data_IF_589485107134
#
_entry.id   IF_589485107134
#
_cell.length_a   1.000
_cell.length_b   1.000
_cell.length_c   1.000
_cell.angle_alpha   90.00
_cell.angle_beta   90.00
_cell.angle_gamma   90.00
#
_symmetry.space_group_name_H-M   'P 1'
#
loop_
_entity.id
_entity.type
_entity.pdbx_description
1 polymer ?
#
# COMPACT_ATOMS: atom_id res chain seq x y z
N UNK A 1 25.27 2.25 32.97
CA UNK A 1 24.40 2.98 31.57
C UNK A 1 23.67 1.49 30.73
N UNK A 2 23.01 1.86 30.83
CA UNK A 2 21.77 1.11 30.24
C UNK A 2 21.40 1.73 28.62
N UNK A 3 22.50 1.17 27.36
CA UNK A 3 22.23 1.84 26.15
C UNK A 3 21.28 0.73 25.91
N UNK A 4 19.94 1.50 26.19
CA UNK A 4 18.24 1.06 25.30
C UNK A 4 18.88 0.81 24.08
N UNK A 5 19.31 -0.47 23.89
CA UNK A 5 19.42 -1.10 22.16
C UNK A 5 18.28 -0.32 21.05
N UNK A 6 17.91 0.68 20.73
CA UNK A 6 16.94 1.02 20.31
C UNK A 6 16.64 -0.09 18.90
N UNK A 7 15.16 -0.65 19.44
CA UNK A 7 15.10 -1.50 17.84
C UNK A 7 15.22 -1.24 16.84
N UNK A 8 15.56 -0.97 15.66
CA UNK A 8 16.22 -0.92 14.39
C UNK A 8 15.20 -0.62 13.04
N UNK A 9 14.49 -1.57 13.30
CA UNK A 9 13.19 -1.92 12.70
C UNK A 9 11.89 -1.07 13.27
N UNK A 10 11.80 -0.76 14.43
CA UNK A 10 10.25 0.30 14.60
C UNK A 10 11.18 1.53 14.59
N UNK A 11 12.54 1.90 14.85
CA UNK A 11 12.96 3.07 14.44
C UNK A 11 12.83 3.65 13.54
N UNK A 12 13.39 2.49 12.20
CA UNK A 12 12.76 2.78 10.71
C UNK A 12 11.61 3.14 10.41
N UNK A 13 10.48 1.82 10.91
CA UNK A 13 9.18 2.05 10.58
C UNK A 13 8.32 3.09 10.94
N UNK A 14 8.83 3.87 12.05
CA UNK A 14 8.04 4.93 13.09
C UNK A 14 8.68 6.09 11.92
N UNK A 15 10.25 6.16 11.89
CA UNK A 15 10.39 7.53 10.91
C UNK A 15 9.38 7.27 9.45
N UNK A 16 8.84 6.26 8.67
CA UNK A 16 8.40 5.75 7.71
C UNK A 16 7.42 6.75 7.78
N UNK A 17 6.56 6.10 9.09
CA UNK A 17 4.93 6.50 9.07
C UNK A 17 5.04 8.06 9.26
N UNK A 18 5.94 8.65 10.06
CA UNK A 18 6.12 10.05 9.90
C UNK A 18 6.50 10.65 8.34
N UNK A 19 7.11 10.35 7.78
CA UNK A 19 7.54 10.49 6.59
C UNK A 19 5.93 10.46 5.32
N UNK A 20 4.97 9.59 5.89
CA UNK A 20 3.89 9.49 5.88
C UNK A 20 3.19 10.31 5.56
N UNK A 21 3.26 11.16 7.18
CA UNK A 21 2.22 12.36 7.11
C UNK A 21 0.88 11.70 7.74
N UNK A 22 1.50 10.51 8.12
CA UNK A 22 -0.19 10.16 8.82
C UNK A 22 -0.42 10.70 10.36
N UNK A 23 -1.33 11.24 10.91
CA UNK A 23 -1.46 11.64 11.81
C UNK A 23 -1.86 10.30 13.31
N UNK A 24 -1.90 10.29 14.57
CA UNK A 24 -1.75 9.31 15.44
C UNK A 24 -2.89 8.23 15.18
N UNK A 25 -4.01 8.79 14.89
CA UNK A 25 -4.83 7.50 14.73
C UNK A 25 -4.31 6.73 13.82
N UNK A 26 -4.46 7.35 12.58
CA UNK A 26 -3.84 6.47 11.55
C UNK A 26 -2.63 5.30 11.74
N UNK A 27 -1.79 6.50 12.30
CA UNK A 27 -0.57 4.97 12.81
C UNK A 27 -0.71 4.03 13.55
N UNK A 28 -1.61 4.60 14.41
CA UNK A 28 -2.21 3.43 15.54
C UNK A 28 -3.07 2.37 14.68
N UNK A 29 -3.87 2.60 14.41
CA UNK A 29 -4.52 1.58 13.26
C UNK A 29 -4.00 0.93 12.34
N UNK A 30 -2.71 1.02 11.27
CA UNK A 30 -1.99 0.59 10.94
C UNK A 30 -0.77 -0.32 11.89
N UNK A 31 -0.33 0.15 12.97
CA UNK A 31 0.23 -0.84 13.91
C UNK A 31 -0.31 -1.98 14.05
N UNK A 32 -1.42 -1.49 15.07
CA UNK A 32 -2.50 -2.69 15.20
C UNK A 32 -2.75 -3.89 14.03
N UNK A 33 -2.57 -3.67 12.96
CA UNK A 33 -3.68 -4.36 11.89
C UNK A 33 -1.94 -4.99 11.15
N UNK A 34 -1.00 -4.58 11.45
CA UNK A 34 0.69 -4.67 10.99
C UNK A 34 0.77 -6.38 11.92
N UNK A 35 0.50 -6.01 13.22
CA UNK A 35 0.54 -7.18 14.74
C UNK A 35 -0.17 -7.89 13.88
N UNK A 36 -1.48 -7.55 13.94
CA UNK A 36 -2.65 -9.11 13.88
C UNK A 36 -2.75 -9.91 12.32
N UNK A 37 -1.78 -9.09 11.30
CA UNK A 37 -2.07 -9.56 10.11
C UNK A 37 -0.53 -10.23 9.64
N UNK A 38 0.42 -10.01 10.29
CA UNK A 38 2.09 -10.33 10.54
C UNK A 38 1.66 -11.82 9.23
N UNK A 39 0.93 -12.71 10.39
CA UNK A 39 1.36 -14.12 9.58
C UNK A 39 1.04 -13.88 8.30
N UNK A 40 -0.61 -13.84 8.48
CA UNK A 40 -1.37 -13.86 7.07
C UNK A 40 -0.85 -13.31 6.24
N UNK A 41 -0.03 -12.19 5.90
CA UNK A 41 0.39 -11.26 4.96
C UNK A 41 1.89 -11.76 4.79
N UNK A 42 2.36 -12.74 5.45
CA UNK A 42 3.66 -13.44 4.68
C UNK A 42 3.70 -14.86 4.77
N UNK A 43 2.93 -15.63 4.86
CA UNK A 43 2.49 -16.99 4.71
C UNK A 43 3.08 -17.39 3.48
N UNK A 44 2.43 -17.02 2.51
CA UNK A 44 2.86 -17.63 1.06
C UNK A 44 4.38 -16.94 0.97
N UNK A 45 4.82 -15.70 0.88
CA UNK A 45 6.22 -15.59 0.57
C UNK A 45 7.59 -16.24 1.39
N UNK A 46 6.90 -16.48 2.76
CA UNK A 46 8.08 -17.75 3.95
C UNK A 46 7.78 -19.11 3.17
N UNK A 47 6.60 -19.60 2.87
CA UNK A 47 6.61 -21.20 2.43
C UNK A 47 7.71 -20.99 1.06
N UNK A 48 7.60 -19.72 0.13
CA UNK A 48 7.91 -20.07 -0.84
C UNK A 48 9.75 -20.21 -0.96
N UNK A 49 10.17 -19.10 0.46
CA UNK A 49 11.60 -19.37 0.74
C UNK A 49 12.61 -20.30 1.12
N UNK A 50 11.27 -21.09 2.49
CA UNK A 50 11.78 -22.41 3.12
C UNK A 50 10.92 -23.38 2.93
N UNK A 51 11.33 -24.00 2.80
CA UNK A 51 10.74 -25.69 2.77
C UNK A 51 10.67 -26.68 4.43
N UNK A 52 11.43 -25.53 5.57
CA UNK A 52 11.45 -26.63 6.34
C UNK A 52 10.67 -26.08 7.60
N UNK A 53 9.50 -26.87 8.12
CA UNK A 53 8.63 -26.42 8.75
C UNK A 53 9.03 -25.23 10.42
N UNK A 54 10.12 -26.48 10.99
CA UNK A 54 10.53 -25.48 12.07
C UNK A 54 11.03 -23.98 11.72
N UNK A 55 12.02 -23.75 10.36
CA UNK A 55 12.30 -22.88 10.15
C UNK A 55 11.54 -21.47 9.72
N UNK A 56 10.20 -21.98 8.85
CA UNK A 56 9.12 -21.19 9.01
C UNK A 56 8.22 -20.87 9.89
N UNK A 57 8.72 -21.35 11.32
CA UNK A 57 8.15 -21.36 12.13
C UNK A 57 8.89 -20.15 12.79
N UNK A 58 10.42 -20.26 13.18
CA UNK A 58 11.69 -19.37 13.55
C UNK A 58 11.59 -17.73 12.96
N UNK A 59 11.26 -18.00 11.55
CA UNK A 59 11.10 -16.47 10.48
C UNK A 59 9.82 -16.30 10.88
N UNK A 60 8.65 -16.73 11.09
CA UNK A 60 7.31 -16.16 11.24
C UNK A 60 7.68 -15.09 13.04
N UNK A 61 8.06 -16.09 13.75
CA UNK A 61 8.13 -15.83 15.27
C UNK A 61 9.66 -14.22 15.38
N UNK A 62 10.43 -13.98 14.59
CA UNK A 62 11.32 -13.32 13.71
C UNK A 62 10.54 -11.81 13.48
N UNK A 63 9.53 -12.07 12.33
CA UNK A 63 9.03 -11.32 12.05
C UNK A 63 7.81 -10.37 13.03
N UNK A 64 7.36 -11.45 14.00
CA UNK A 64 5.96 -11.00 14.78
C UNK A 64 6.85 -10.36 15.87
N UNK A 65 7.91 -10.42 16.12
CA UNK A 65 9.04 -9.59 17.14
C UNK A 65 9.90 -8.56 16.65
N UNK A 66 9.87 -8.12 14.94
CA UNK A 66 10.42 -7.16 14.61
C UNK A 66 10.45 -5.93 15.56
N UNK A 67 8.78 -5.66 15.25
CA UNK A 67 8.45 -3.88 15.80
C UNK A 67 8.45 -3.78 17.35
N UNK A 68 7.73 -4.95 18.18
CA UNK A 68 7.65 -4.81 19.44
C UNK A 68 8.09 -6.09 20.02
N UNK A 69 8.60 -6.58 20.84
CA UNK A 69 8.81 -7.71 22.08
C UNK A 69 7.73 -7.80 22.82
N UNK A 70 7.26 -8.49 23.20
CA UNK A 70 6.17 -8.86 24.56
C UNK A 70 7.01 -9.15 26.27
N UNK A 71 6.50 -8.12 27.12
CA UNK A 71 6.99 -8.76 28.64
C UNK A 71 5.94 -9.32 29.08
N UNK A 72 6.64 -10.30 29.75
CA UNK A 72 5.89 -11.00 30.36
C UNK A 72 4.71 -10.52 31.52
N UNK A 73 5.50 -9.80 32.02
CA UNK A 73 4.43 -8.91 32.62
C UNK A 73 3.39 -8.17 32.94
N UNK A 74 3.48 -7.78 31.37
CA UNK A 74 2.51 -7.04 30.61
C UNK A 74 1.35 -7.42 29.40
N UNK A 75 0.21 -7.56 29.12
CA UNK A 75 -0.38 -7.27 28.14
C UNK A 75 -1.33 -6.48 27.35
N UNK A 76 -0.97 -5.74 26.66
CA UNK A 76 -1.63 -4.75 26.20
C UNK A 76 -3.41 -5.27 25.71
N UNK A 77 -3.83 -6.55 25.33
CA UNK A 77 -4.84 -6.52 24.85
C UNK A 77 -5.66 -7.03 26.13
N UNK A 78 -5.09 -7.14 26.96
CA UNK A 78 -6.37 -7.07 28.50
C UNK A 78 -6.87 -5.83 28.57
N UNK A 79 -6.48 -4.78 28.05
CA UNK A 79 -7.31 -3.64 28.31
C UNK A 79 -8.10 -3.50 26.97
N UNK A 80 -8.25 -4.10 26.61
CA UNK A 80 -9.25 -3.63 25.22
C UNK A 80 -10.22 -4.33 25.22
N UNK A 81 -11.57 -3.89 25.30
CA UNK A 81 -12.68 -4.52 24.44
C UNK A 81 -12.82 -4.98 23.19
N UNK A 82 -12.03 -5.69 22.93
CA UNK A 82 -12.17 -6.22 21.18
C UNK A 82 -13.48 -6.39 20.61
N UNK A 83 -14.64 -6.16 20.80
CA UNK A 83 -15.95 -5.98 20.34
C UNK A 83 -16.01 -5.41 19.11
N UNK A 84 -15.85 -3.58 19.25
CA UNK A 84 -15.53 -3.02 18.09
C UNK A 84 -14.39 -3.44 17.04
N UNK A 85 -12.89 -3.73 17.16
CA UNK A 85 -11.79 -4.00 16.51
C UNK A 85 -12.93 -5.14 15.71
N UNK A 86 -13.14 -6.02 16.11
CA UNK A 86 -14.08 -6.97 15.27
C UNK A 86 -15.37 -6.79 14.58
N UNK A 87 -16.08 -5.90 14.89
CA UNK A 87 -17.01 -5.16 14.15
C UNK A 87 -16.51 -4.76 13.16
N UNK A 88 -15.13 -4.08 12.76
CA UNK A 88 -14.53 -3.12 11.63
C UNK A 88 -14.21 -4.34 11.00
N UNK A 89 -13.23 -5.19 11.46
CA UNK A 89 -12.74 -6.46 10.53
C UNK A 89 -13.78 -7.18 9.71
N UNK A 90 -14.83 -7.33 10.44
CA UNK A 90 -15.94 -8.17 10.27
C UNK A 90 -16.39 -7.03 8.89
N UNK A 91 -17.20 -6.12 9.39
CA UNK A 91 -17.54 -5.07 8.10
C UNK A 91 -16.67 -4.90 6.78
N UNK A 92 -15.20 -4.34 7.37
CA UNK A 92 -14.70 -4.30 6.10
C UNK A 92 -14.79 -5.35 4.80
N UNK A 93 -14.68 -6.54 5.21
CA UNK A 93 -14.91 -7.79 4.86
C UNK A 93 -16.02 -7.96 3.84
N UNK A 94 -17.50 -7.07 3.83
CA UNK A 94 -18.33 -7.25 3.95
C UNK A 94 -18.68 -6.34 2.91
N UNK A 95 -18.10 -5.22 3.25
CA UNK A 95 -17.67 -4.03 1.88
C UNK A 95 -16.82 -4.60 1.00
N UNK A 96 -15.59 -4.98 1.24
CA UNK A 96 -14.63 -5.39 0.19
C UNK A 96 -15.00 -5.88 -0.80
N UNK A 97 -15.62 -7.37 -0.54
CA UNK A 97 -16.24 -8.79 -0.88
C UNK A 97 -17.31 -8.62 -1.43
N UNK A 98 -18.22 -7.97 -1.03
CA UNK A 98 -19.86 -7.70 -1.23
C UNK A 98 -20.60 -6.67 -1.52
N UNK A 99 -20.55 -5.71 -1.42
CA UNK A 99 -20.31 -4.29 -1.99
C UNK A 99 -19.74 -3.89 -3.24
N UNK A 100 -18.24 -3.63 -2.57
CA UNK A 100 -17.45 -3.53 -3.74
C UNK A 100 -17.13 -3.81 -4.72
N UNK A 101 -16.55 -5.69 -4.50
CA UNK A 101 -16.56 -6.91 -5.48
C UNK A 101 -17.69 -7.45 -5.81
N UNK A 102 -18.49 -7.63 -5.77
CA UNK A 102 -20.45 -8.20 -5.90
C UNK A 102 -19.86 -9.08 -6.08
N UNK A 103 -19.47 -10.23 -5.02
CA UNK A 103 -19.10 -11.62 -5.21
C UNK A 103 -20.21 -11.87 -4.37
N UNK A 104 -21.74 -11.89 -3.74
CA UNK A 104 -22.46 -12.38 -3.17
C UNK A 104 -21.82 -13.20 -1.88
N UNK A 105 -20.87 -13.51 -1.64
CA UNK A 105 -19.77 -14.22 -0.29
C UNK A 105 -20.54 -14.07 1.24
N UNK A 106 -21.12 -15.36 1.34
CA UNK A 106 -21.33 -15.47 2.71
C UNK A 106 -20.82 -15.96 3.60
N UNK A 107 -20.10 -14.83 4.21
CA UNK A 107 -19.17 -14.74 5.19
C UNK A 107 -19.48 -16.08 6.78
N UNK A 108 -20.84 -15.75 6.76
CA UNK A 108 -21.40 -16.85 8.37
C UNK A 108 -21.36 -18.28 8.09
N UNK A 109 -21.24 -18.41 6.86
CA UNK A 109 -21.03 -19.60 6.11
C UNK A 109 -20.07 -20.57 6.66
N UNK A 110 -18.66 -19.75 6.74
CA UNK A 110 -17.49 -20.10 6.44
C UNK A 110 -16.13 -19.94 7.68
N UNK A 111 -16.96 -18.70 8.55
CA UNK A 111 -16.33 -18.00 9.82
C UNK A 111 -17.33 -18.66 10.92
N UNK A 112 -16.85 -19.01 12.29
CA UNK A 112 -16.95 -19.37 13.13
C UNK A 112 -17.48 -18.31 14.41
N UNK A 113 -18.59 -18.87 14.81
CA UNK A 113 -19.55 -17.55 15.27
C UNK A 113 -18.83 -16.66 17.02
N UNK A 114 -17.58 -17.48 17.11
CA UNK A 114 -16.67 -16.31 17.64
C UNK A 114 -16.29 -15.06 16.56
N UNK A 115 -15.67 -15.30 15.63
CA UNK A 115 -15.41 -14.08 14.84
C UNK A 115 -16.53 -13.30 13.76
N UNK A 116 -18.18 -13.43 14.05
CA UNK A 116 -19.44 -13.01 13.41
C UNK A 116 -19.54 -12.10 14.42
N UNK A 117 -20.37 -10.89 14.39
CA UNK A 117 -20.92 -9.71 14.40
C UNK A 117 -21.72 -8.83 13.64
N UNK A 118 -22.66 -7.97 13.81
CA UNK A 118 -23.21 -6.82 13.22
C UNK A 118 -22.53 -6.47 12.56
N UNK A 119 -22.92 -5.65 11.30
CA UNK A 119 -22.12 -4.89 10.42
C UNK A 119 -22.66 -3.62 10.99
N UNK A 120 -21.39 -2.27 11.10
CA UNK A 120 -21.40 -1.30 11.15
C UNK A 120 -22.04 -0.15 10.28
N UNK A 121 -23.57 -0.44 9.90
CA UNK A 121 -24.23 0.45 8.73
C UNK A 121 -23.40 1.63 8.26
N UNK A 122 -22.89 2.79 9.50
CA UNK A 122 -22.64 3.44 8.75
C UNK A 122 -21.24 3.61 7.86
N UNK A 123 -20.36 2.64 8.33
CA UNK A 123 -19.45 2.50 7.33
C UNK A 123 -19.79 1.61 6.24
N UNK A 124 -20.58 0.45 6.45
CA UNK A 124 -21.18 0.29 4.89
C UNK A 124 -21.48 1.53 4.18
N UNK A 125 -22.84 2.45 4.49
CA UNK A 125 -22.80 3.52 4.01
C UNK A 125 -21.85 4.26 2.94
N UNK A 126 -20.44 4.14 3.70
CA UNK A 126 -19.81 5.30 2.69
C UNK A 126 -19.31 4.38 1.70
N UNK A 127 -19.72 3.47 1.27
CA UNK A 127 -19.15 2.39 0.18
C UNK A 127 -20.71 1.50 -0.80
N UNK A 128 -21.71 1.79 -0.24
CA UNK A 128 -22.38 1.37 -0.87
C UNK A 128 -22.62 2.40 -2.69
N UNK A 129 -23.07 0.94 -3.51
CA UNK A 129 -22.52 1.82 -5.12
C UNK A 129 -21.44 2.23 -5.37
N UNK A 130 -20.20 1.68 -4.54
CA UNK A 130 -18.71 2.01 -5.15
C UNK A 130 -18.24 1.25 -5.82
N UNK A 131 -17.40 1.39 -7.44
CA UNK A 131 -17.28 0.62 -8.09
C UNK A 131 -16.06 -0.28 -7.60
N UNK A 132 -15.26 -1.08 -8.11
CA UNK A 132 -13.84 -1.84 -7.92
C UNK A 132 -12.86 -0.97 -8.39
N UNK A 133 -12.33 0.25 -7.90
CA UNK A 133 -11.05 0.92 -8.69
C UNK A 133 -10.18 0.79 -7.44
N UNK A 134 -8.96 1.37 -7.64
CA UNK A 134 -7.48 1.44 -7.00
C UNK A 134 -7.82 2.32 -6.05
N UNK A 135 -8.33 3.41 -6.10
CA UNK A 135 -9.07 4.55 -5.13
C UNK A 135 -10.42 4.67 -4.31
N UNK A 136 -11.34 3.68 -4.62
CA UNK A 136 -11.96 3.05 -3.65
C UNK A 136 -11.61 1.90 -2.84
N UNK A 137 -10.46 1.43 -3.45
CA UNK A 137 -9.93 0.08 -2.21
C UNK A 137 -9.12 1.10 -1.07
N UNK A 138 -8.12 2.23 -1.87
CA UNK A 138 -7.86 3.16 -0.64
C UNK A 138 -8.23 3.34 0.27
N UNK A 139 -9.66 3.95 -0.47
CA UNK A 139 -10.61 4.90 0.91
C UNK A 139 -11.15 3.93 1.49
N UNK A 140 -11.44 2.43 1.73
CA UNK A 140 -11.60 1.81 2.42
C UNK A 140 -10.84 1.21 3.07
N UNK A 141 -9.61 0.96 3.00
CA UNK A 141 -8.18 0.42 4.02
C UNK A 141 -7.99 1.89 4.55
N UNK A 142 -8.22 3.49 4.12
CA UNK A 142 -7.86 4.17 5.49
C UNK A 142 -8.57 4.98 5.74
N UNK A 143 -10.24 5.09 5.76
CA UNK A 143 -11.59 4.30 6.76
C UNK A 143 -11.31 3.75 7.60
N UNK A 144 -11.14 2.13 7.01
CA UNK A 144 -10.44 1.05 8.04
C UNK A 144 -9.43 1.50 9.16
N UNK A 145 -8.47 2.06 8.91
CA UNK A 145 -7.51 2.06 10.14
C UNK A 145 -6.95 3.27 10.80
N UNK A 146 -8.19 4.74 10.38
CA UNK A 146 -8.72 5.38 10.74
C UNK A 146 -9.68 5.14 12.71
N UNK A 147 -10.25 4.41 11.99
CA UNK A 147 -11.43 3.82 12.93
C UNK A 147 -11.14 2.71 13.76
N UNK A 148 -9.88 2.24 13.37
CA UNK A 148 -9.91 1.23 14.48
C UNK A 148 -8.52 1.90 15.23
N UNK A 149 -7.88 3.37 14.81
CA UNK A 149 -6.79 4.03 15.43
C UNK A 149 -7.84 5.03 16.25
N UNK A 150 -8.44 5.32 16.04
CA UNK A 150 -9.64 6.15 16.59
C UNK A 150 -10.33 5.80 17.97
N UNK A 151 -10.71 3.99 17.81
CA UNK A 151 -10.60 3.58 19.27
C UNK A 151 -9.56 3.09 20.15
N UNK A 152 -8.59 2.61 19.42
CA UNK A 152 -7.21 2.47 20.69
C UNK A 152 -6.74 3.76 21.24
N UNK A 153 -6.89 4.65 20.53
CA UNK A 153 -6.32 6.11 21.30
C UNK A 153 -6.88 6.32 22.01
N UNK A 154 -8.40 5.78 22.46
CA UNK A 154 -8.93 6.06 23.74
C UNK A 154 -8.27 5.41 24.85
N UNK A 155 -7.44 4.59 24.82
CA UNK A 155 -7.00 3.78 26.19
C UNK A 155 -5.31 3.86 26.14
N UNK A 156 -4.87 5.47 25.27
CA UNK A 156 -3.27 6.09 25.91
C UNK A 156 -2.35 5.19 25.67
N UNK A 157 -2.51 4.09 24.88
CA UNK A 157 -1.81 2.77 24.48
C UNK A 157 -0.38 3.47 24.05
N UNK A 158 1.06 2.67 23.89
CA UNK A 158 1.64 2.94 22.93
C UNK A 158 1.73 2.52 22.00
N UNK A 159 2.46 3.17 20.87
CA UNK A 159 3.05 2.35 19.74
C UNK A 159 2.98 0.76 19.52
N UNK A 160 3.88 1.07 19.94
CA UNK A 160 4.22 -0.88 20.97
C UNK A 160 3.10 -1.52 21.15
N UNK A 161 2.62 -0.93 22.36
CA UNK A 161 1.82 -1.90 22.80
C UNK A 161 0.24 -1.62 21.95
N UNK A 162 -0.01 -1.13 21.07
CA UNK A 162 -0.98 -0.77 20.06
C UNK A 162 -0.42 -2.47 18.85
N UNK A 163 0.65 -2.63 18.78
CA UNK A 163 0.78 -3.31 17.94
C UNK A 163 1.27 -4.88 18.90
N UNK A 164 1.67 -4.96 19.60
CA UNK A 164 1.70 -6.29 20.25
C UNK A 164 0.44 -6.56 20.82
N UNK A 165 -0.17 -5.94 21.09
CA UNK A 165 -2.63 -5.59 21.18
C UNK A 165 -2.74 -6.46 19.71
N UNK A 166 -2.51 -6.10 18.89
CA UNK A 166 -2.89 -6.92 17.18
C UNK A 166 -2.32 -8.20 17.26
N UNK A 167 -1.11 -8.65 17.90
CA UNK A 167 0.09 -9.65 17.93
C UNK A 167 -1.26 -10.52 18.68
N UNK A 168 -1.60 -10.29 19.59
CA UNK A 168 -2.21 -11.15 20.45
C UNK A 168 -3.45 -10.87 19.94
N UNK A 169 -4.44 -10.13 19.67
CA UNK A 169 -5.81 -10.28 18.82
C UNK A 169 -5.86 -11.35 17.91
N UNK A 170 -4.78 -11.31 17.24
CA UNK A 170 -4.38 -12.85 15.79
C UNK A 170 -4.30 -14.10 16.88
N UNK A 171 -3.77 -14.10 17.49
CA UNK A 171 -3.73 -15.20 18.02
C UNK A 171 -4.07 -16.03 18.66
N UNK A 172 -5.13 -15.33 19.43
CA UNK A 172 -6.63 -15.41 20.14
C UNK A 172 -7.68 -16.19 19.09
N UNK A 173 -7.84 -15.23 18.39
CA UNK A 173 -8.77 -15.33 17.26
C UNK A 173 -8.20 -16.62 16.42
N UNK A 174 -6.91 -17.06 15.87
CA UNK A 174 -6.74 -17.53 15.15
C UNK A 174 -7.16 -19.70 16.29
N UNK A 175 -6.93 -19.25 16.98
CA UNK A 175 -6.80 -20.76 18.50
C UNK A 175 -8.38 -20.67 18.22
N UNK A 176 -9.56 -19.69 17.99
CA UNK A 176 -10.77 -19.96 17.76
C UNK A 176 -11.24 -20.41 16.11
N UNK A 177 -10.71 -19.90 15.48
CA UNK A 177 -10.79 -19.63 14.00
C UNK A 177 -9.67 -19.43 13.19
N UNK A 178 -8.79 -20.91 12.98
CA UNK A 178 -7.51 -20.11 11.55
C UNK A 178 -8.23 -20.16 10.54
N UNK A 179 -9.23 -20.60 10.07
CA UNK A 179 -9.32 -20.86 9.19
C UNK A 179 -9.76 -19.07 8.10
N UNK A 180 -11.38 -19.25 9.17
CA UNK A 180 -12.14 -17.46 9.29
C UNK A 180 -11.15 -16.43 9.79
N UNK A 181 -10.14 -16.48 10.39
CA UNK A 181 -9.96 -15.48 11.28
C UNK A 181 -8.08 -14.91 9.71
N UNK A 182 -7.36 -16.14 8.71
CA UNK A 182 -6.76 -16.09 7.60
C UNK A 182 -7.39 -15.01 6.61
N UNK A 183 -8.94 -15.74 6.56
CA UNK A 183 -9.61 -15.39 5.31
C UNK A 183 -10.20 -13.80 5.48
N UNK A 184 -10.45 -13.25 7.03
CA UNK A 184 -10.58 -12.26 6.68
C UNK A 184 -9.59 -11.00 6.75
N UNK A 185 -8.24 -11.69 7.44
CA UNK A 185 -7.30 -11.07 6.95
C UNK A 185 -6.30 -11.08 5.60
N UNK A 186 -6.51 -12.07 4.99
CA UNK A 186 -6.18 -12.08 3.65
C UNK A 186 -7.00 -10.98 2.58
N UNK A 187 -8.43 -11.09 2.80
CA UNK A 187 -9.02 -9.74 2.20
C UNK A 187 -9.09 -8.71 2.06
N UNK A 188 -8.70 -8.35 3.71
CA UNK A 188 -7.91 -7.21 3.87
C UNK A 188 -6.62 -6.44 3.07
N UNK A 189 -6.25 -7.58 2.98
CA UNK A 189 -4.17 -7.29 2.42
C UNK A 189 -4.17 -7.58 0.91
N UNK A 190 -5.45 -8.01 0.22
CA UNK A 190 -5.51 -8.48 -1.10
C UNK A 190 -6.50 -7.27 -1.51
N UNK A 191 -7.11 -6.30 -0.84
CA UNK A 191 -7.62 -5.00 -0.95
C UNK A 191 -5.92 -4.05 -1.24
N UNK A 192 -5.21 -4.15 -0.53
CA UNK A 192 -4.21 -2.80 -0.10
C UNK A 192 -4.09 -2.38 -1.52
N UNK A 193 -3.87 -0.70 -1.28
CA UNK A 193 -3.28 -0.04 -2.50
C UNK A 193 -2.20 -0.07 -2.11
N UNK A 194 -1.48 0.62 -3.63
CA UNK A 194 0.28 0.10 -3.62
C UNK A 194 1.12 0.52 -2.28
N UNK A 195 0.21 1.82 -1.60
CA UNK A 195 0.80 2.67 -0.47
C UNK A 195 0.76 1.22 0.65
N UNK A 196 -0.20 0.72 0.67
CA UNK A 196 -0.42 0.03 2.23
C UNK A 196 0.10 -0.97 1.91
N UNK A 197 0.36 -1.94 0.38
CA UNK A 197 1.27 -3.12 0.04
C UNK A 197 2.55 -2.86 0.38
N UNK A 198 3.16 -1.49 0.03
CA UNK A 198 4.29 -1.10 0.60
C UNK A 198 4.82 -1.30 1.88
N UNK A 199 3.90 -0.34 3.26
CA UNK A 199 4.40 -0.32 4.48
C UNK A 199 4.15 -2.15 5.14
N UNK A 200 3.04 -2.89 4.56
CA UNK A 200 3.17 -3.92 5.40
C UNK A 200 3.69 -5.23 4.57
N UNK A 201 4.76 -4.57 3.50
CA UNK A 201 5.73 -5.62 3.06
C UNK A 201 7.03 -5.31 3.59
N UNK A 202 7.54 -3.95 4.64
CA UNK A 202 8.56 -3.54 5.21
C UNK A 202 8.94 -4.44 6.03
N UNK A 203 8.29 -5.35 6.89
CA UNK A 203 8.90 -6.14 7.58
C UNK A 203 9.85 -7.12 6.80
N UNK A 204 9.33 -8.04 5.99
CA UNK A 204 10.02 -8.75 5.54
C UNK A 204 10.92 -8.27 4.20
N UNK A 205 11.57 -7.01 3.59
CA UNK A 205 11.89 -6.38 2.86
C UNK A 205 13.43 -6.12 3.96
N UNK A 206 12.47 -5.41 5.17
CA UNK A 206 13.83 -5.28 5.78
C UNK A 206 14.87 -6.69 6.70
N UNK A 207 14.17 -7.82 7.10
CA UNK A 207 14.92 -9.16 7.08
C UNK A 207 15.84 -9.19 6.04
N UNK A 208 15.42 -9.50 4.82
CA UNK A 208 16.25 -10.25 3.76
C UNK A 208 16.45 -9.90 3.29
N UNK A 209 15.87 -8.28 2.99
CA UNK A 209 16.51 -7.10 1.52
C UNK A 209 16.78 -5.73 2.06
N UNK A 210 17.78 -5.91 3.52
CA UNK A 210 17.53 -4.45 3.77
C UNK A 210 18.37 -3.55 2.96
N UNK A 211 19.73 -4.30 1.99
CA UNK A 211 20.72 -2.78 1.15
C UNK A 211 19.11 -2.77 0.02
N UNK A 212 18.43 -3.58 -0.30
CA UNK A 212 17.59 -2.79 -1.28
C UNK A 212 16.52 -1.89 -0.63
N UNK A 213 16.27 -1.98 0.44
CA UNK A 213 14.88 -1.26 1.54
C UNK A 213 15.49 0.17 1.21
N UNK A 214 16.65 0.16 2.11
CA UNK A 214 17.74 1.34 2.37
C UNK A 214 18.35 2.43 1.31
N UNK A 215 18.29 1.30 0.08
CA UNK A 215 18.62 2.12 -1.30
C UNK A 215 17.01 2.69 -1.97
N UNK A 216 16.22 2.47 -1.07
CA UNK A 216 15.02 2.91 -2.48
C UNK A 216 14.03 3.92 -1.35
N UNK A 217 13.64 4.93 -2.20
CA UNK A 217 12.69 5.74 -1.58
C UNK A 217 11.23 5.21 -1.26
N UNK A 218 10.46 5.94 -0.50
CA UNK A 218 9.19 5.17 -0.31
C UNK A 218 8.31 4.92 -1.76
N UNK A 219 8.26 6.64 -2.50
CA UNK A 219 8.11 6.19 -3.76
C UNK A 219 7.97 5.05 -4.78
N UNK A 220 9.50 4.79 -4.68
CA UNK A 220 9.91 3.99 -5.27
C UNK A 220 9.01 2.59 -4.94
N UNK A 221 9.04 2.07 -3.61
CA UNK A 221 8.06 1.52 -3.31
C UNK A 221 6.94 1.01 -3.89
N UNK A 222 6.43 2.38 -3.71
CA UNK A 222 4.86 2.11 -4.14
C UNK A 222 4.57 2.39 -5.63
N UNK A 223 5.37 2.69 -5.66
CA UNK A 223 5.26 2.71 -7.90
C UNK A 223 5.76 1.36 -7.61
N UNK A 224 6.67 0.45 -7.46
CA UNK A 224 6.94 -1.04 -7.67
C UNK A 224 5.78 -2.04 -7.08
N UNK A 225 4.82 -1.76 -6.03
CA UNK A 225 3.77 -1.80 -6.18
C UNK A 225 2.21 -2.15 -7.06
N UNK A 226 2.51 -0.83 -7.35
CA UNK A 226 1.57 -0.24 -8.28
C UNK A 226 1.60 -0.88 -9.78
N UNK A 227 2.96 -1.29 -10.06
CA UNK A 227 3.11 -2.19 -11.39
C UNK A 227 2.77 -3.55 -11.05
N UNK A 228 2.85 -4.02 -9.92
CA UNK A 228 2.11 -5.40 -10.01
C UNK A 228 0.53 -5.61 -10.22
N UNK A 229 0.22 -4.47 -9.48
CA UNK A 229 -1.32 -4.10 -9.92
C UNK A 229 -2.02 -3.75 -11.13
N UNK A 230 -1.38 -3.60 -11.84
CA UNK A 230 -1.31 -3.12 -13.09
C UNK A 230 -0.80 -3.95 -14.74
N UNK A 231 -0.38 -3.55 -15.22
CA UNK A 231 0.50 -4.14 -16.21
C UNK A 231 1.48 -4.61 -16.33
N UNK A 232 1.86 -6.35 -15.90
CA UNK A 232 2.77 -6.77 -15.75
C UNK A 232 3.90 -7.02 -16.68
N UNK A 233 2.88 -7.26 -18.11
CA UNK A 233 4.00 -7.37 -19.17
C UNK A 233 4.88 -5.98 -19.62
N UNK A 234 4.24 -4.77 -19.21
CA UNK A 234 5.57 -3.89 -19.31
C UNK A 234 6.18 -3.46 -17.96
N UNK A 235 5.83 -4.09 -16.64
CA UNK A 235 6.52 -3.96 -15.50
C UNK A 235 7.90 -3.84 -15.72
N UNK A 236 8.61 -4.43 -16.20
CA UNK A 236 10.21 -4.57 -16.37
C UNK A 236 10.61 -3.27 -16.76
N UNK A 237 10.16 -2.94 -17.61
CA UNK A 237 10.43 -1.56 -18.83
C UNK A 237 10.13 -0.11 -17.95
N UNK A 238 8.96 -0.14 -17.40
CA UNK A 238 8.49 1.08 -16.86
C UNK A 238 9.57 1.57 -15.45
N UNK A 239 9.98 0.07 -14.92
CA UNK A 239 10.67 0.27 -13.60
C UNK A 239 12.59 -0.06 -13.64
N UNK A 240 12.72 -0.17 -14.98
CA UNK A 240 13.84 0.08 -16.26
C UNK A 240 14.12 1.82 -16.29
N UNK A 241 12.74 1.96 -17.00
CA UNK A 241 12.93 4.23 -16.71
C UNK A 241 12.81 4.55 -15.34
N UNK A 242 11.95 4.21 -14.21
CA UNK A 242 12.30 4.77 -13.04
C UNK A 242 13.65 4.75 -12.44
N UNK A 243 14.31 3.39 -12.63
CA UNK A 243 15.58 3.55 -12.19
C UNK A 243 16.78 4.71 -13.05
N UNK A 244 16.25 4.64 -14.37
CA UNK A 244 17.24 5.76 -14.97
C UNK A 244 16.74 7.28 -14.74
N UNK A 245 15.49 7.39 -14.65
CA UNK A 245 14.94 9.11 -14.30
C UNK A 245 15.38 9.55 -12.57
N UNK A 246 14.98 8.68 -11.46
CA UNK A 246 15.19 8.71 -9.89
C UNK A 246 16.55 8.84 -9.12
N UNK A 247 17.26 7.43 -10.41
CA UNK A 247 18.62 6.79 -9.59
C UNK A 247 19.84 7.28 -10.17
N UNK A 248 20.69 7.48 -9.26
CA UNK A 248 22.18 7.25 -9.73
C UNK A 248 22.74 5.65 -9.90
N UNK A 249 23.59 5.68 -10.30
CA UNK A 249 24.62 4.56 -10.93
C UNK A 249 25.30 4.39 -9.85
N UNK A 250 25.52 3.55 -8.63
CA UNK A 250 26.42 3.23 -8.00
C UNK A 250 27.02 4.51 -7.24
N UNK A 251 26.70 4.54 -6.04
CA UNK A 251 26.15 3.70 -5.41
C UNK A 251 24.41 4.61 -5.86
N UNK A 252 23.31 3.09 -5.24
CA UNK A 252 21.94 3.70 -6.24
C UNK A 252 21.47 4.64 -4.81
N UNK A 253 21.19 6.13 -5.16
CA UNK A 253 20.70 6.50 -4.34
C UNK A 253 19.84 8.00 -4.84
N UNK A 254 18.75 8.75 -4.76
CA UNK A 254 17.56 9.38 -5.83
C UNK A 254 18.94 10.69 -6.02
N UNK A 255 18.59 10.91 -7.28
CA UNK A 255 18.85 11.62 -7.77
C UNK A 255 18.77 13.12 -7.58
N UNK A 256 19.85 13.96 -6.81
CA UNK A 256 19.61 15.36 -7.22
C UNK A 256 18.35 16.44 -7.60
N UNK A 257 17.56 16.84 -7.03
CA UNK A 257 16.37 17.69 -8.21
C UNK A 257 15.08 16.68 -7.83
N UNK A 258 14.87 15.69 -6.69
CA UNK A 258 14.16 14.92 -6.79
C UNK A 258 13.71 15.00 -5.40
N UNK A 259 13.74 16.27 -4.83
CA UNK A 259 13.36 16.23 -3.17
C UNK A 259 12.11 16.33 -2.92
N UNK A 260 11.43 15.28 -3.05
CA UNK A 260 10.14 14.77 -2.33
C UNK A 260 9.06 15.09 -1.35
N UNK A 261 10.32 15.58 -0.13
CA UNK A 261 9.70 16.25 0.89
C UNK A 261 9.43 17.46 1.52
N UNK A 262 10.73 18.10 0.22
CA UNK A 262 10.66 19.96 0.66
C UNK A 262 10.69 20.23 -0.65
N UNK A 263 10.44 19.85 -1.77
CA UNK A 263 9.68 20.67 -2.94
C UNK A 263 7.84 20.84 -2.70
N UNK A 264 7.48 22.04 -3.91
CA UNK A 264 6.04 22.38 -4.17
C UNK A 264 5.92 21.05 -4.88
N UNK A 265 4.50 20.77 -3.93
CA UNK A 265 4.43 19.31 -4.60
C UNK A 265 3.47 19.93 -5.74
N UNK A 266 2.74 20.80 -6.33
CA UNK A 266 2.90 21.03 -8.05
C UNK A 266 3.96 20.92 -8.81
N UNK A 267 4.89 21.49 -8.33
CA UNK A 267 6.34 21.40 -8.86
C UNK A 267 6.73 19.96 -9.58
N UNK A 268 6.65 19.23 -8.15
CA UNK A 268 7.38 17.22 -8.23
C UNK A 268 6.10 17.00 -9.55
N UNK A 269 4.90 17.34 -9.06
CA UNK A 269 3.85 16.97 -10.20
C UNK A 269 4.01 16.69 -11.74
N UNK A 270 4.49 18.56 -11.68
CA UNK A 270 4.87 18.58 -13.21
C UNK A 270 6.39 18.15 -14.05
N UNK A 271 7.26 18.20 -12.93
CA UNK A 271 8.48 17.46 -13.17
C UNK A 271 8.41 15.91 -13.17
N UNK A 272 6.99 15.49 -12.64
CA UNK A 272 6.93 14.17 -13.19
C UNK A 272 6.55 13.89 -14.35
N UNK A 273 5.39 13.99 -14.69
CA UNK A 273 4.44 14.31 -15.83
C UNK A 273 5.31 14.47 -17.12
N UNK A 274 6.24 15.49 -16.90
CA UNK A 274 7.24 15.91 -18.07
C UNK A 274 8.33 14.78 -18.18
N UNK A 275 9.34 14.11 -16.76
CA UNK A 275 10.17 12.94 -16.74
C UNK A 275 9.24 11.98 -17.83
N UNK A 276 8.22 11.70 -17.09
CA UNK A 276 7.32 10.17 -17.82
C UNK A 276 7.10 10.32 -19.07
N UNK A 277 6.97 11.53 -19.81
CA UNK A 277 6.86 11.70 -21.39
C UNK A 277 8.57 11.52 -22.38
N UNK A 278 9.17 11.72 -21.49
CA UNK A 278 10.88 11.21 -21.99
C UNK A 278 11.04 10.38 -22.47
N UNK A 279 10.20 8.83 -21.92
CA UNK A 279 10.51 7.38 -22.40
C UNK A 279 10.57 7.37 -23.40
N UNK A 280 9.88 7.85 -24.42
CA UNK A 280 9.69 7.79 -26.12
C UNK A 280 11.26 8.67 -26.32
N UNK A 281 12.34 9.25 -25.28
CA UNK A 281 13.80 9.96 -25.83
C UNK A 281 14.91 8.71 -25.36
N UNK A 282 14.32 7.90 -24.41
CA UNK A 282 15.35 7.22 -23.91
C UNK A 282 15.60 6.02 -24.36
N UNK A 283 16.83 5.26 -24.03
CA UNK A 283 17.07 4.19 -24.63
C UNK A 283 16.44 2.68 -24.81
N UNK A 284 15.19 3.16 -23.76
CA UNK A 284 13.69 2.45 -23.81
C UNK A 284 13.05 1.98 -24.76
N UNK A 285 13.11 3.34 -25.24
CA UNK A 285 11.86 3.65 -26.85
C UNK A 285 11.88 2.25 -27.43
N UNK A 286 13.61 1.15 -28.02
CA UNK A 286 13.35 0.26 -28.57
C UNK A 286 12.54 -1.17 -28.06
N UNK A 287 12.37 -0.75 -26.61
CA UNK A 287 11.06 -1.76 -25.77
C UNK A 287 9.24 -1.51 -26.49
N UNK A 288 9.26 -0.63 -27.44
CA UNK A 288 7.93 -0.44 -27.40
C UNK A 288 7.48 -1.48 -28.02
N UNK A 289 7.63 -2.11 -29.18
CA UNK A 289 6.56 -3.40 -29.41
C UNK A 289 6.41 -4.31 -28.15
N UNK A 290 7.14 -4.42 -27.23
CA UNK A 290 6.21 -4.85 -25.96
C UNK A 290 5.45 -4.33 -25.56
N UNK A 291 5.02 -3.11 -25.49
CA UNK A 291 4.22 -2.47 -24.97
C UNK A 291 3.27 -2.45 -25.78
N UNK A 292 3.22 -2.16 -27.09
CA UNK A 292 2.15 -2.20 -28.16
C UNK A 292 1.47 -3.88 -28.27
N UNK A 293 2.48 -5.36 -28.08
CA UNK A 293 1.88 -6.53 -27.71
C UNK A 293 0.90 -6.48 -26.67
N UNK A 294 0.66 -5.62 -25.48
CA UNK A 294 0.05 -5.42 -24.31
C UNK A 294 -1.56 -4.51 -24.79
N UNK A 295 -2.57 -5.35 -24.04
CA UNK A 295 -3.58 -4.71 -24.29
C UNK A 295 -4.49 -4.07 -23.05
N UNK A 296 -3.66 -4.27 -21.68
CA UNK A 296 -3.91 -4.03 -20.28
C UNK A 296 -3.47 -2.63 -20.15
N UNK A 297 -4.06 -1.62 -20.73
CA UNK A 297 -4.38 0.33 -20.79
C UNK A 297 -5.62 0.54 -20.06
N UNK A 298 -5.35 1.81 -19.76
CA UNK A 298 -6.63 2.08 -19.26
C UNK A 298 -7.44 3.30 -20.20
N UNK A 299 -5.77 3.47 -20.57
CA UNK A 299 -6.33 4.49 -21.77
C UNK A 299 -6.08 3.60 -23.83
N UNK A 300 -6.44 2.48 -23.77
CA UNK A 300 -6.18 1.39 -24.82
C UNK A 300 -6.50 2.29 -25.85
N UNK A 301 -7.42 2.88 -26.45
CA UNK A 301 -7.99 3.73 -27.66
C UNK A 301 -6.77 4.68 -27.70
N UNK A 302 -5.77 4.62 -27.70
CA UNK A 302 -4.94 5.63 -27.75
C UNK A 302 -3.41 4.85 -28.36
N UNK A 303 -3.97 3.40 -28.64
CA UNK A 303 -3.11 3.01 -28.77
C UNK A 303 -2.58 2.95 -30.43
N UNK A 304 -1.61 3.34 -31.19
CA UNK A 304 -1.04 3.67 -32.32
C UNK A 304 -2.11 4.95 -32.95
N UNK A 305 -2.42 5.43 -32.27
CA UNK A 305 -3.03 7.09 -32.77
C UNK A 305 -2.08 7.74 -32.89
N UNK A 306 -2.31 8.92 -33.62
CA UNK A 306 -1.45 10.68 -33.93
C UNK A 306 -2.25 11.21 -32.73
N UNK A 307 -1.65 11.84 -31.85
CA UNK A 307 -2.22 12.77 -31.12
C UNK A 307 -1.12 13.73 -30.15
N UNK A 308 -1.97 15.20 -30.26
CA UNK A 308 -0.69 16.28 -29.73
C UNK A 308 -0.66 16.13 -28.12
N UNK A 309 0.82 16.72 -27.96
CA UNK A 309 1.11 16.61 -26.86
C UNK A 309 0.45 17.21 -25.51
N UNK A 310 -0.17 18.46 -25.92
CA UNK A 310 -1.19 18.94 -25.22
C UNK A 310 -2.79 18.27 -24.98
N UNK A 311 -3.41 17.61 -26.15
CA UNK A 311 -4.63 16.80 -25.94
C UNK A 311 -3.94 15.37 -24.70
N UNK A 312 -2.37 14.92 -25.51
CA UNK A 312 -2.27 13.87 -24.35
C UNK A 312 -2.26 14.10 -22.99
N UNK A 313 -1.70 15.50 -22.56
CA UNK A 313 -1.54 15.77 -21.26
C UNK A 313 -2.91 16.18 -20.55
N UNK A 314 -4.09 16.73 -21.28
CA UNK A 314 -5.23 17.34 -20.97
C UNK A 314 -6.08 15.74 -20.51
N UNK A 315 -5.81 14.89 -21.29
CA UNK A 315 -6.19 13.23 -21.22
C UNK A 315 -5.67 12.78 -20.23
N UNK A 316 -4.25 13.02 -19.71
CA UNK A 316 -3.47 12.29 -18.40
C UNK A 316 -4.32 13.05 -17.43
N UNK A 317 -4.58 14.44 -17.27
CA UNK A 317 -5.28 15.05 -15.73
C UNK A 317 -6.60 14.87 -15.77
N UNK A 318 -7.42 14.45 -17.00
CA UNK A 318 -8.61 13.65 -16.75
C UNK A 318 -8.58 12.49 -16.12
N UNK A 319 -7.82 11.49 -16.86
CA UNK A 319 -7.90 10.29 -15.77
C UNK A 319 -7.50 10.15 -14.56
N UNK A 320 -6.21 10.79 -14.09
CA UNK A 320 -5.73 11.48 -12.79
C UNK A 320 -7.06 11.19 -12.07
N UNK A 321 -7.93 12.96 -12.41
CA UNK A 321 -8.99 13.34 -11.35
C UNK A 321 -10.39 12.65 -11.46
N UNK A 322 -10.80 12.07 -12.74
CA UNK A 322 -11.83 11.01 -13.18
C UNK A 322 -11.36 9.38 -12.88
N UNK A 323 -10.91 8.37 -13.10
CA UNK A 323 -10.77 7.72 -12.87
C UNK A 323 -9.79 7.58 -11.55
N UNK A 324 -9.13 7.71 -10.91
CA UNK A 324 -8.21 7.56 -9.63
C UNK A 324 -8.77 8.47 -8.53
N UNK A 325 -10.28 9.14 -8.91
CA UNK A 325 -11.19 10.44 -8.31
C UNK A 325 -10.00 11.32 -7.63
N UNK A 326 -8.57 11.64 -7.97
CA UNK A 326 -7.78 12.32 -7.05
C UNK A 326 -8.25 13.95 -7.70
N UNK A 327 -8.03 14.83 -6.67
CA UNK A 327 -8.19 16.49 -6.99
C UNK A 327 -6.72 16.89 -6.77
N UNK A 328 -6.55 17.09 -7.99
CA UNK A 328 -4.85 17.66 -8.00
C UNK A 328 -4.74 19.36 -7.35
N UNK A 329 -5.79 20.04 -7.16
CA UNK A 329 -5.60 21.47 -6.69
C UNK A 329 -5.63 20.94 -5.17
N UNK A 330 -6.32 20.07 -4.61
CA UNK A 330 -6.26 19.56 -2.94
C UNK A 330 -4.94 19.22 -3.02
N UNK A 331 -4.42 17.96 -3.92
CA UNK A 331 -3.04 17.86 -3.53
C UNK A 331 -1.86 18.63 -3.22
N UNK A 332 -1.61 19.86 -4.56
CA UNK A 332 -0.88 20.63 -4.18
C UNK A 332 -1.14 21.76 -3.03
N UNK A 333 -2.08 22.27 -2.75
CA UNK A 333 -2.70 22.58 -1.61
C UNK A 333 -2.01 21.84 -0.07
N UNK A 334 -1.84 21.02 -0.59
CA UNK A 334 -1.33 19.85 1.02
C UNK A 334 -2.94 19.34 1.49
N UNK A 335 -3.90 19.00 1.06
CA UNK A 335 -5.11 18.72 2.11
C UNK A 335 -4.74 16.76 2.37
N UNK A 336 -4.35 16.48 0.94
CA UNK A 336 -3.89 15.44 1.42
C UNK A 336 -2.71 15.01 2.04
N UNK A 337 -2.33 13.59 2.56
CA UNK A 337 -1.27 13.54 3.23
C UNK A 337 0.20 13.41 2.34
N UNK A 338 1.51 12.89 2.53
CA UNK A 338 2.58 13.06 2.09
C UNK A 338 2.64 11.37 1.31
N UNK A 339 2.14 10.20 1.97
CA UNK A 339 1.83 9.29 1.15
C UNK A 339 0.92 8.99 0.38
N UNK A 340 -0.02 9.58 0.31
CA UNK A 340 -1.22 10.09 -0.59
C UNK A 340 -0.57 10.84 -2.09
N UNK A 341 0.20 11.79 -1.50
CA UNK A 341 0.71 12.57 -2.86
C UNK A 341 1.75 11.59 -3.26
N UNK A 342 2.42 10.61 -2.61
CA UNK A 342 3.78 10.14 -3.40
C UNK A 342 3.05 9.01 -4.62
N UNK A 343 1.84 7.97 -3.79
CA UNK A 343 1.30 7.61 -4.71
C UNK A 343 0.49 8.27 -5.66
N UNK A 344 -0.06 9.40 -5.42
CA UNK A 344 -0.36 10.25 -6.71
C UNK A 344 1.05 10.46 -8.03
N UNK A 345 1.86 10.65 -7.04
CA UNK A 345 3.06 10.63 -8.28
C UNK A 345 3.46 9.54 -8.97
N UNK A 346 3.71 8.60 -8.14
CA UNK A 346 3.42 7.23 -8.59
C UNK A 346 2.63 7.01 -10.16
N UNK A 347 1.53 7.16 -9.62
CA UNK A 347 0.12 6.76 -10.69
C UNK A 347 0.46 8.02 -12.03
N UNK A 348 0.97 8.86 -11.85
CA UNK A 348 1.21 9.88 -12.79
C UNK A 348 2.55 9.66 -13.56
N UNK A 349 3.16 8.97 -13.10
CA UNK A 349 4.91 8.54 -13.50
C UNK A 349 4.25 7.04 -14.34
N UNK A 350 3.65 6.31 -13.62
CA UNK A 350 3.41 5.06 -14.64
C UNK A 350 2.60 5.35 -15.58
N UNK A 351 1.37 6.02 -15.46
CA UNK A 351 0.20 6.24 -16.14
C UNK A 351 1.05 7.36 -17.98
N UNK A 352 1.73 7.68 -17.92
CA UNK A 352 2.40 8.99 -18.49
C UNK A 352 3.33 8.16 -19.26
N UNK A 353 4.44 7.14 -18.60
CA UNK A 353 5.43 6.79 -18.88
C UNK A 353 4.58 5.45 -20.25
N UNK A 354 3.72 4.91 -19.78
CA UNK A 354 3.03 3.58 -20.51
C UNK A 354 2.25 4.28 -21.57
N UNK A 355 1.28 4.92 -21.60
CA UNK A 355 0.54 5.38 -22.77
C UNK A 355 1.23 6.35 -23.40
N UNK A 356 2.28 7.10 -23.55
CA UNK A 356 3.69 7.67 -24.27
C UNK A 356 3.87 6.45 -25.16
N UNK A 357 4.17 5.16 -24.35
CA UNK A 357 5.05 4.19 -25.21
C UNK A 357 3.63 4.04 -26.22
N UNK A 358 2.54 3.37 -26.22
CA UNK A 358 1.59 3.26 -27.48
C UNK A 358 1.38 4.06 -28.43
N UNK A 359 1.47 5.38 -28.00
CA UNK A 359 1.24 6.84 -29.29
C UNK A 359 1.96 6.48 -30.21
N UNK A 360 1.66 6.49 -32.04
CA UNK A 360 2.44 6.52 -32.72
C UNK A 360 3.02 7.10 -32.83
N UNK A 361 2.58 8.60 -33.12
CA UNK A 361 3.42 10.20 -33.36
C UNK A 361 2.33 11.12 -32.23
N UNK A 362 3.53 12.40 -32.14
CA UNK A 362 3.19 13.37 -31.81
C UNK A 362 2.68 14.17 -32.64
N UNK A 363 1.05 14.61 -32.45
CA UNK A 363 1.07 15.59 -33.89
C UNK A 363 1.37 17.13 -33.24
N UNK A 364 1.82 18.08 -34.10
CA UNK A 364 1.88 19.64 -33.78
C UNK A 364 0.84 20.52 -33.53
#
# INVERSE_FOLDING_TARGET
MNHSTENPFKTYFDQTLDRCGFDEDFKAGILFFLGESCISANTNQLMNMFTEEQKIHQEFHRLITLYAVSTNDYNPYEELDTTPIKQLIYTYNQIYVNEIRQKGFNFDQVIKADLKTDLLEDFVQEFNGKEYKLITSHQLNTSFFRRIGAYLNQFELSLQDIYLAGVNYYQKNQKADFEGTNLLNLNIIDSFSPLYMTLFHYPLLFTYYPNNLNANHLFSSILQFLYLHTNTDIAKHIHAFHQHVFYEANPRRVRTGWEFETKERGVLISQTLHNALNIRQSPLFKTRPDFLNSDKYLMNELKDQSISLDAFKTLMTKTIEEYYETNIDEVVNGKLNHAEFLQLLAIIFYETAANSMIIKEWTK
#
